data_IF_557626239879
#
_entry.id   IF_557626239879
#
_cell.length_a   1.000
_cell.length_b   1.000
_cell.length_c   1.000
_cell.angle_alpha   90.00
_cell.angle_beta   90.00
_cell.angle_gamma   90.00
#
_symmetry.space_group_name_H-M   'P 1'
#
loop_
_entity.id
_entity.type
_entity.pdbx_description
1 polymer ?
#
# COMPACT_ATOMS: atom_id res chain seq x y z
N UNK A 1 19.57 -13.35 8.11
CA UNK A 1 19.49 -13.69 8.20
C UNK A 1 18.80 -12.31 8.92
N UNK A 2 18.71 -11.97 8.90
CA UNK A 2 18.51 -11.06 8.73
C UNK A 2 17.50 -10.43 8.93
N UNK A 3 16.80 -11.15 8.52
CA UNK A 3 15.81 -10.56 7.94
C UNK A 3 14.68 -10.61 9.32
N UNK A 4 15.46 -10.71 10.05
CA UNK A 4 14.06 -11.17 11.39
C UNK A 4 13.53 -9.87 12.09
N UNK A 5 14.37 -8.74 11.28
CA UNK A 5 13.55 -7.73 12.11
C UNK A 5 12.52 -7.27 11.65
N UNK A 6 11.55 -6.79 12.50
CA UNK A 6 10.24 -6.90 12.72
C UNK A 6 9.99 -5.41 11.76
N UNK A 7 8.69 -5.25 10.70
CA UNK A 7 8.66 -4.21 10.09
C UNK A 7 8.12 -3.08 10.82
N UNK A 8 8.76 -1.85 10.61
CA UNK A 8 8.05 -0.62 11.86
C UNK A 8 7.13 0.03 10.70
N UNK A 9 6.14 0.69 11.15
CA UNK A 9 4.57 1.52 10.64
C UNK A 9 6.19 2.80 9.71
N UNK A 10 7.01 3.09 10.37
CA UNK A 10 8.06 3.98 9.27
C UNK A 10 8.36 3.23 7.82
N UNK A 11 9.02 2.27 8.07
CA UNK A 11 9.76 1.02 7.19
C UNK A 11 8.63 0.75 6.68
N UNK A 12 7.80 0.64 6.54
CA UNK A 12 6.02 -0.11 5.62
C UNK A 12 5.32 1.11 4.70
N UNK A 13 6.07 2.62 5.71
CA UNK A 13 5.40 3.54 4.80
C UNK A 13 6.34 3.86 3.54
N UNK A 14 7.79 3.90 4.06
CA UNK A 14 8.02 3.93 2.79
C UNK A 14 8.62 3.08 2.05
N UNK A 15 8.31 1.94 1.98
CA UNK A 15 8.00 0.65 0.80
C UNK A 15 6.76 0.38 0.34
N UNK A 16 5.45 1.18 0.78
CA UNK A 16 4.28 1.45 0.12
C UNK A 16 4.82 2.80 -0.72
N UNK A 17 5.49 3.60 -0.38
CA UNK A 17 5.73 4.92 -1.36
C UNK A 17 6.60 4.85 -2.36
N UNK A 18 7.58 3.60 -2.17
CA UNK A 18 8.06 3.19 -3.02
C UNK A 18 7.74 2.33 -4.32
N UNK A 19 6.75 1.51 -4.04
CA UNK A 19 5.94 0.67 -4.84
C UNK A 19 4.83 1.34 -5.25
N UNK A 20 4.38 2.22 -5.08
CA UNK A 20 2.98 3.21 -5.53
C UNK A 20 3.39 4.31 -6.79
N UNK A 21 4.73 4.73 -6.09
CA UNK A 21 5.29 5.33 -7.58
C UNK A 21 5.79 4.57 -8.35
N UNK A 22 6.35 3.28 -8.18
CA UNK A 22 7.12 2.50 -9.18
C UNK A 22 5.65 1.97 -10.06
N UNK A 23 4.64 1.88 -9.28
CA UNK A 23 3.61 1.55 -10.33
C UNK A 23 2.88 2.32 -10.97
N UNK A 24 2.84 3.71 -10.65
CA UNK A 24 2.58 4.91 -11.29
C UNK A 24 3.14 4.94 -12.75
N UNK A 25 4.85 4.82 -12.86
CA UNK A 25 5.27 5.36 -13.35
C UNK A 25 5.62 4.01 -14.67
N UNK A 26 5.21 2.56 -14.11
CA UNK A 26 5.04 1.57 -14.86
C UNK A 26 4.04 1.48 -15.72
N UNK A 27 2.64 2.21 -15.48
CA UNK A 27 1.40 2.43 -15.71
C UNK A 27 1.63 3.99 -16.76
N UNK A 28 3.02 4.53 -16.66
CA UNK A 28 3.09 5.97 -17.46
C UNK A 28 1.92 7.18 -17.34
N UNK A 29 1.78 7.07 -15.71
CA UNK A 29 1.21 8.34 -15.48
C UNK A 29 1.97 9.36 -14.59
N UNK A 30 1.33 10.26 -15.22
CA UNK A 30 2.26 11.50 -14.43
C UNK A 30 1.27 11.60 -13.01
N UNK A 31 1.84 12.74 -12.25
CA UNK A 31 1.50 13.20 -10.63
C UNK A 31 0.11 13.27 -10.96
N UNK A 32 0.20 14.36 -12.24
CA UNK A 32 -1.32 15.30 -12.48
C UNK A 32 -2.43 14.06 -13.18
N UNK A 33 -1.75 13.08 -13.91
CA UNK A 33 -2.89 13.05 -14.09
C UNK A 33 -3.32 11.58 -13.27
N UNK A 34 -2.22 11.07 -12.53
CA UNK A 34 -3.04 10.54 -11.34
C UNK A 34 -3.63 11.20 -10.48
N UNK A 35 -3.66 12.40 -10.23
CA UNK A 35 -4.39 13.08 -9.43
C UNK A 35 -6.00 13.39 -10.00
N UNK A 36 -5.81 13.57 -11.07
CA UNK A 36 -6.98 13.85 -11.99
C UNK A 36 -7.80 12.15 -11.79
N UNK A 37 -7.44 11.69 -12.29
CA UNK A 37 -7.87 10.52 -11.94
C UNK A 37 -8.45 9.57 -10.69
N UNK A 38 -7.40 9.64 -9.56
CA UNK A 38 -7.99 9.00 -8.70
C UNK A 38 -8.77 9.99 -7.72
N UNK A 39 -9.05 11.51 -7.94
CA UNK A 39 -9.57 12.50 -7.53
C UNK A 39 -8.93 13.04 -6.04
N UNK A 40 -7.47 12.47 -5.71
CA UNK A 40 -6.67 12.66 -4.84
C UNK A 40 -5.89 14.13 -5.36
N UNK A 41 -5.70 15.17 -4.50
CA UNK A 41 -5.13 16.14 -4.55
C UNK A 41 -3.54 16.24 -4.92
N UNK A 42 -3.23 16.89 -5.92
CA UNK A 42 -1.70 16.97 -6.55
C UNK A 42 -0.80 16.22 -5.14
N UNK A 43 -0.77 17.89 -4.27
CA UNK A 43 -0.84 17.87 -3.06
C UNK A 43 -0.16 16.64 -2.34
N UNK A 44 -1.51 15.90 -2.29
CA UNK A 44 -1.35 14.80 -1.47
C UNK A 44 -0.28 13.80 -2.01
N UNK A 45 -0.38 13.78 -3.67
CA UNK A 45 -0.24 12.83 -4.07
C UNK A 45 1.85 13.01 -3.85
N UNK A 46 2.10 14.29 -4.24
CA UNK A 46 3.75 14.61 -3.94
C UNK A 46 3.76 14.41 -2.64
N UNK A 47 3.04 14.46 -1.25
CA UNK A 47 3.37 14.43 0.32
C UNK A 47 3.70 12.99 0.03
N UNK A 48 2.73 12.31 -0.54
CA UNK A 48 2.92 11.06 0.02
C UNK A 48 4.26 10.03 -1.12
N UNK A 49 4.12 10.36 -2.07
CA UNK A 49 5.83 10.05 -2.53
C UNK A 49 7.18 10.50 -2.17
N UNK A 50 6.78 11.58 -1.47
CA UNK A 50 8.14 12.16 -1.02
C UNK A 50 8.11 11.76 0.35
N UNK A 51 7.12 11.52 1.49
CA UNK A 51 7.55 11.39 2.57
C UNK A 51 6.27 10.35 2.64
N UNK A 52 5.49 9.15 2.24
CA UNK A 52 4.99 8.27 2.58
C UNK A 52 3.40 8.42 3.73
N UNK A 53 3.53 10.04 3.84
CA UNK A 53 2.40 10.23 4.14
C UNK A 53 0.60 10.59 3.17
N UNK A 54 0.15 9.98 4.15
CA UNK A 54 -1.12 9.71 2.94
C UNK A 54 -2.38 9.11 3.67
N UNK A 55 -3.61 9.80 3.73
CA UNK A 55 -5.06 9.05 4.61
C UNK A 55 -4.87 8.06 3.79
N UNK A 56 -5.61 6.75 4.32
CA UNK A 56 -6.53 5.79 4.52
C UNK A 56 -7.10 5.71 3.09
N UNK A 57 -7.80 6.78 3.06
CA UNK A 57 -9.13 6.95 2.26
C UNK A 57 -8.47 7.29 0.43
N UNK A 58 -7.65 8.36 0.91
CA UNK A 58 -6.59 8.86 -0.48
C UNK A 58 -5.83 7.45 -0.80
N UNK A 59 -5.09 6.93 -0.11
CA UNK A 59 -4.89 5.76 -0.44
C UNK A 59 -5.09 4.56 -1.57
N UNK A 60 -6.11 4.59 -0.85
CA UNK A 60 -7.45 3.22 -1.26
C UNK A 60 -7.79 4.18 -2.73
N UNK A 61 -8.04 5.46 -3.32
CA UNK A 61 -8.60 5.96 -4.62
C UNK A 61 -7.41 6.04 -5.28
N UNK A 62 -5.70 5.69 -4.75
CA UNK A 62 -4.53 6.03 -5.23
C UNK A 62 -4.94 4.69 -5.81
N UNK A 63 -5.02 3.19 -4.98
CA UNK A 63 -4.71 2.29 -5.69
C UNK A 63 -5.70 1.63 -6.31
N UNK A 64 -6.91 2.56 -6.46
CA UNK A 64 -7.85 2.10 -7.43
C UNK A 64 -7.36 1.75 -8.62
N UNK A 65 -6.77 3.22 -8.99
CA UNK A 65 -6.71 3.35 -10.21
C UNK A 65 -5.54 2.85 -10.57
N UNK A 66 -4.23 2.52 -9.99
CA UNK A 66 -3.11 2.02 -10.54
C UNK A 66 -3.17 0.31 -10.01
N UNK A 67 -4.57 -0.29 -9.91
CA UNK A 67 -4.76 -1.43 -10.51
C UNK A 67 -4.46 -2.35 -9.41
N UNK A 68 -4.52 -1.86 -8.12
CA UNK A 68 -3.64 -2.88 -7.05
C UNK A 68 -4.46 -2.70 -5.39
N UNK A 69 -6.00 -2.00 -5.71
CA UNK A 69 -6.65 -1.87 -4.65
C UNK A 69 -6.65 -3.12 -4.26
N UNK A 70 -6.69 -4.26 -4.67
CA UNK A 70 -7.08 -5.55 -4.46
C UNK A 70 -6.30 -6.20 -3.56
N UNK A 71 -5.22 -5.90 -3.52
CA UNK A 71 -4.06 -6.28 -3.12
C UNK A 71 -4.27 -5.92 -1.52
N UNK A 72 -5.00 -5.18 -1.39
CA UNK A 72 -5.36 -4.46 0.09
C UNK A 72 -6.58 -5.76 1.39
N UNK A 73 -7.06 -6.57 0.53
CA UNK A 73 -7.74 -7.33 1.06
C UNK A 73 -7.14 -8.08 1.37
N UNK A 74 -6.09 -8.66 1.58
CA UNK A 74 -5.07 -9.59 2.10
C UNK A 74 -4.83 -8.94 4.05
N UNK A 75 -5.20 -7.75 3.56
CA UNK A 75 -4.46 -7.06 5.22
C UNK A 75 -5.17 -7.67 6.58
N UNK A 76 -4.36 -8.19 7.45
CA UNK A 76 -4.81 -8.76 8.30
C UNK A 76 -5.84 -10.08 8.41
N UNK A 77 -5.71 -10.84 7.17
CA UNK A 77 -6.16 -11.74 6.91
C UNK A 77 -6.04 -12.99 7.58
N UNK A 78 -6.74 -13.73 8.33
CA UNK A 78 -6.63 -14.73 9.10
C UNK A 78 -6.11 -15.82 7.92
N UNK A 79 -4.23 -16.57 8.18
CA UNK A 79 -3.78 -17.52 7.60
C UNK A 79 -4.56 -18.81 7.95
N UNK A 80 -4.67 -19.71 7.03
CA UNK A 80 -4.69 -20.90 7.25
C UNK A 80 -3.91 -21.61 7.76
N UNK A 81 -3.72 -21.37 8.49
CA UNK A 81 -2.37 -22.34 8.92
C UNK A 81 -2.33 -23.39 9.57
N UNK A 82 -1.69 -24.40 9.98
CA UNK A 82 -2.16 -25.08 10.07
C UNK A 82 -2.38 -25.13 11.06
N UNK A 83 -3.57 -25.74 11.88
CA UNK A 83 -3.63 -26.10 13.16
C UNK A 83 -3.03 -25.95 13.88
N UNK A 84 -2.46 -25.56 13.81
CA UNK A 84 -2.28 -25.37 14.73
C UNK A 84 -2.13 -26.00 15.29
N UNK A 85 -3.12 -25.87 15.68
CA UNK A 85 -3.37 -25.94 16.43
C UNK A 85 -4.80 -26.24 16.39
N UNK A 86 -4.67 -27.16 17.21
CA UNK A 86 -6.14 -28.48 17.18
C UNK A 86 -6.78 -27.53 18.10
N UNK A 87 -5.86 -27.25 19.01
CA UNK A 87 -6.40 -26.25 19.69
C UNK A 87 -7.75 -25.51 18.83
N UNK A 88 -7.06 -24.43 18.14
CA UNK A 88 -7.68 -24.04 17.75
C UNK A 88 -9.05 -24.35 16.99
N UNK A 89 -8.76 -25.46 16.46
CA UNK A 89 -9.81 -26.43 16.50
C UNK A 89 -10.98 -26.57 17.53
N UNK A 90 -10.24 -26.66 18.53
CA UNK A 90 -11.28 -26.58 19.36
C UNK A 90 -12.08 -25.56 19.78
#
# INVERSE_FOLDING_TARGET
MLSFLPKTPSLMQEELKVKFRAKRKALKLTQEELSIKSGVSLGSLKRFESSGQISLESLLKVALVLECLGDFEGVCQQREEMPESIEDLI
#
